data_IF_475459671909
#
_entry.id   IF_475459671909
#
_cell.length_a   1.000
_cell.length_b   1.000
_cell.length_c   1.000
_cell.angle_alpha   90.00
_cell.angle_beta   90.00
_cell.angle_gamma   90.00
#
_symmetry.space_group_name_H-M   'P 1'
#
loop_
_entity.id
_entity.type
_entity.pdbx_description
1 polymer ?
#
# COMPACT_ATOMS: atom_id res chain seq x y z
N UNK A 1 22.10 11.36 -16.46
CA UNK A 1 21.08 10.45 -16.39
C UNK A 1 19.98 10.84 -16.03
N UNK A 2 18.96 10.68 -17.08
CA UNK A 2 17.53 10.46 -17.00
C UNK A 2 16.51 9.75 -16.56
N UNK A 3 16.29 9.85 -15.17
CA UNK A 3 15.82 8.62 -14.23
C UNK A 3 14.17 8.63 -15.12
N UNK A 4 13.95 7.06 -15.49
CA UNK A 4 12.63 7.36 -16.32
C UNK A 4 11.47 7.99 -15.04
N UNK A 5 10.61 8.59 -15.70
CA UNK A 5 9.91 8.87 -15.23
C UNK A 5 8.68 8.12 -14.16
N UNK A 6 8.89 8.41 -12.50
CA UNK A 6 8.20 7.19 -12.00
C UNK A 6 6.43 6.86 -12.09
N UNK A 7 6.28 5.92 -11.83
CA UNK A 7 4.99 5.12 -12.50
C UNK A 7 3.91 4.88 -11.06
N UNK A 8 3.00 5.62 -11.18
CA UNK A 8 2.75 5.68 -9.94
C UNK A 8 1.28 5.29 -9.93
N UNK A 9 0.33 4.58 -9.02
CA UNK A 9 -0.72 4.11 -9.08
C UNK A 9 -1.67 4.88 -7.88
N UNK A 10 -2.51 5.23 -8.01
CA UNK A 10 -3.61 6.13 -7.17
C UNK A 10 -4.66 4.51 -6.40
N UNK A 11 -4.55 3.92 -5.39
CA UNK A 11 -4.92 3.03 -4.77
C UNK A 11 -6.42 3.94 -4.42
N UNK A 12 -7.86 3.32 -4.84
CA UNK A 12 -8.66 4.55 -5.10
C UNK A 12 -9.85 3.30 -4.47
N UNK A 13 -10.59 3.71 -3.91
CA UNK A 13 -12.44 3.00 -3.12
C UNK A 13 -13.13 3.42 -4.07
N UNK A 14 -13.89 2.68 -4.49
CA UNK A 14 -15.31 3.33 -5.54
C UNK A 14 -16.12 3.93 -5.11
N UNK A 15 -15.85 4.64 -3.63
CA UNK A 15 -16.59 5.79 -3.45
C UNK A 15 -15.86 7.27 -3.34
N UNK A 16 -14.46 7.20 -3.60
CA UNK A 16 -13.72 8.41 -4.06
C UNK A 16 -13.27 8.15 -5.62
N UNK A 17 -13.30 7.51 -6.70
CA UNK A 17 -13.27 7.18 -8.00
C UNK A 17 -13.75 8.39 -8.78
N UNK A 18 -14.65 8.83 -8.58
CA UNK A 18 -14.47 10.44 -9.42
C UNK A 18 -13.40 11.39 -9.19
N UNK A 19 -13.39 11.59 -8.37
CA UNK A 19 -12.40 12.37 -7.63
C UNK A 19 -10.91 12.13 -7.83
N UNK A 20 -10.59 10.68 -7.53
CA UNK A 20 -9.13 10.23 -8.19
C UNK A 20 -8.86 10.09 -9.30
N UNK A 21 -9.83 10.24 -10.52
CA UNK A 21 -10.03 10.31 -11.81
C UNK A 21 -9.18 11.19 -12.45
N UNK A 22 -9.85 12.90 -11.92
CA UNK A 22 -9.25 13.79 -12.25
C UNK A 22 -8.31 14.45 -12.14
N UNK A 23 -6.66 13.43 -11.65
CA UNK A 23 -5.47 13.30 -11.31
C UNK A 23 -4.51 13.05 -12.46
N UNK A 24 -5.60 12.16 -13.42
CA UNK A 24 -5.05 11.63 -14.69
C UNK A 24 -3.91 10.34 -14.52
N UNK A 25 -3.61 9.92 -12.98
CA UNK A 25 -2.84 9.04 -12.62
C UNK A 25 -3.68 8.08 -13.19
N UNK A 26 -2.91 6.52 -13.25
CA UNK A 26 -3.35 5.28 -13.33
C UNK A 26 -4.13 4.97 -12.02
N UNK A 27 -5.27 4.56 -12.25
CA UNK A 27 -5.96 3.75 -11.03
C UNK A 27 -6.18 1.85 -10.60
N UNK A 28 -5.87 1.95 -9.25
CA UNK A 28 -5.85 0.58 -8.68
C UNK A 28 -7.08 0.38 -7.97
N UNK A 29 -8.23 -0.05 -8.86
CA UNK A 29 -9.46 -0.12 -7.97
C UNK A 29 -10.20 -1.18 -6.85
N UNK A 30 -9.68 -0.64 -5.70
CA UNK A 30 -10.15 -1.54 -4.63
C UNK A 30 -11.71 -1.62 -4.04
N UNK A 31 -12.20 -2.23 -5.17
CA UNK A 31 -13.89 -2.80 -5.21
C UNK A 31 -13.78 -4.65 -4.89
N UNK A 32 -12.80 -5.38 -5.01
CA UNK A 32 -12.83 -6.80 -5.22
C UNK A 32 -11.90 -7.14 -3.97
N UNK A 33 -12.80 -8.32 -3.68
CA UNK A 33 -12.64 -9.22 -2.18
C UNK A 33 -12.48 -10.59 -2.75
N UNK A 34 -11.88 -11.28 -1.94
CA UNK A 34 -12.74 -12.79 -1.61
C UNK A 34 -12.98 -13.00 -0.45
N UNK A 35 -13.97 -13.59 -0.04
CA UNK A 35 -14.96 -13.81 0.80
C UNK A 35 -14.10 -14.97 1.46
N UNK A 36 -14.40 -15.83 3.08
CA UNK A 36 -14.35 -16.57 3.16
C UNK A 36 -14.32 -18.00 2.67
N UNK A 37 -15.08 -18.11 1.68
CA UNK A 37 -15.72 -19.49 0.76
C UNK A 37 -15.01 -19.28 -0.85
N UNK A 38 -13.67 -18.13 -0.67
CA UNK A 38 -13.08 -18.07 -1.74
C UNK A 38 -13.98 -17.14 -3.40
N UNK A 39 -15.16 -16.90 -2.78
CA UNK A 39 -15.91 -15.98 -3.91
C UNK A 39 -15.90 -14.58 -4.22
N UNK A 40 -15.24 -14.49 -5.27
CA UNK A 40 -14.97 -13.30 -5.58
C UNK A 40 -15.88 -12.03 -5.41
N UNK A 41 -16.02 -11.09 -4.73
CA UNK A 41 -17.36 -10.70 -4.36
C UNK A 41 -16.77 -9.32 -4.68
N UNK A 42 -17.68 -8.06 -5.25
CA UNK A 42 -17.15 -6.64 -5.75
C UNK A 42 -17.82 -6.30 -5.00
N UNK A 43 -17.72 -4.78 -5.03
CA UNK A 43 -18.22 -3.55 -4.63
C UNK A 43 -19.14 -3.16 -6.00
N UNK A 44 -19.78 -2.05 -5.45
CA UNK A 44 -20.34 -1.04 -6.78
C UNK A 44 -19.40 -0.04 -7.40
N UNK A 45 -19.09 -0.92 -8.35
CA UNK A 45 -18.04 0.02 -9.48
C UNK A 45 -18.16 0.72 -10.76
N UNK A 46 -18.53 2.29 -10.75
CA UNK A 46 -19.17 2.37 -12.03
C UNK A 46 -18.47 1.84 -13.42
N UNK A 47 -19.11 2.04 -14.17
CA UNK A 47 -18.98 1.84 -15.54
C UNK A 47 -17.56 2.11 -16.56
N UNK A 48 -17.40 2.98 -15.87
CA UNK A 48 -16.00 4.34 -16.18
C UNK A 48 -14.93 3.69 -15.33
N UNK A 49 -15.22 2.96 -14.42
CA UNK A 49 -13.91 2.01 -14.00
C UNK A 49 -13.66 1.26 -14.28
N UNK A 50 -12.48 1.36 -15.24
CA UNK A 50 -11.86 -0.05 -16.04
C UNK A 50 -10.69 0.90 -16.67
N UNK A 51 -9.69 -0.38 -16.76
CA UNK A 51 -7.85 -0.15 -17.16
C UNK A 51 -7.47 0.20 -15.59
N UNK A 52 -6.09 0.47 -15.51
CA UNK A 52 -5.63 0.63 -14.42
C UNK A 52 -5.11 -0.85 -13.86
N UNK A 53 -5.37 -0.96 -12.55
CA UNK A 53 -4.97 -2.31 -11.62
C UNK A 53 -6.19 -2.84 -11.00
N UNK A 54 -6.74 -3.89 -10.98
CA UNK A 54 -7.27 -4.51 -9.79
C UNK A 54 -6.66 -4.66 -8.43
N UNK A 55 -7.59 -4.67 -7.34
CA UNK A 55 -6.97 -4.72 -6.10
C UNK A 55 -8.10 -5.54 -5.49
N UNK A 56 -7.70 -6.74 -4.95
CA UNK A 56 -7.89 -7.78 -3.99
C UNK A 56 -8.10 -8.48 -2.77
N UNK A 57 -8.78 -7.78 -2.25
CA UNK A 57 -8.42 -8.06 -0.60
C UNK A 57 -8.86 -9.68 -0.22
N UNK A 58 -7.88 -10.55 0.96
CA UNK A 58 -8.15 -11.68 1.20
C UNK A 58 -7.99 -11.43 2.39
N UNK A 59 -8.88 -10.53 3.17
CA UNK A 59 -8.31 -10.68 4.78
C UNK A 59 -8.31 -12.02 5.63
N UNK A 60 -9.67 -13.08 4.93
CA UNK A 60 -9.48 -14.31 5.61
C UNK A 60 -8.98 -15.25 4.13
N UNK A 61 -7.90 -16.22 4.88
CA UNK A 61 -7.70 -17.51 3.38
C UNK A 61 -9.39 -18.18 3.02
N UNK A 62 -9.59 -18.75 2.76
CA UNK A 62 -10.47 -19.52 2.23
C UNK A 62 -10.32 -21.41 1.99
N UNK A 63 -8.82 -21.31 2.85
CA UNK A 63 -8.59 -22.66 2.55
C UNK A 63 -9.27 -24.00 3.07
N UNK A 64 -9.13 -24.75 2.36
CA UNK A 64 -10.17 -26.23 2.41
C UNK A 64 -12.09 -25.95 2.57
N UNK A 65 -11.93 -24.59 1.59
CA UNK A 65 -13.14 -24.34 1.54
C UNK A 65 -13.60 -24.43 0.36
N UNK A 66 -12.93 -23.90 -0.85
CA UNK A 66 -12.87 -24.23 -2.19
C UNK A 66 -11.66 -23.86 -3.18
N UNK A 67 -11.79 -24.66 -4.26
CA UNK A 67 -10.74 -24.55 -5.28
C UNK A 67 -10.04 -23.38 -5.44
N UNK A 68 -8.96 -23.21 -5.02
CA UNK A 68 -7.93 -21.99 -5.70
C UNK A 68 -8.53 -21.53 -7.05
N UNK A 69 -8.27 -22.42 -8.38
CA UNK A 69 -8.43 -22.38 -9.61
C UNK A 69 -10.03 -21.62 -10.13
N UNK A 70 -10.67 -21.72 -9.06
CA UNK A 70 -11.89 -20.92 -9.47
C UNK A 70 -11.71 -19.26 -9.22
N UNK A 71 -11.34 -19.11 -7.68
CA UNK A 71 -10.52 -17.53 -7.75
C UNK A 71 -9.78 -17.12 -8.82
N UNK A 72 -9.02 -17.79 -9.00
CA UNK A 72 -8.11 -17.63 -9.78
C UNK A 72 -8.88 -17.00 -11.18
N UNK A 73 -9.85 -18.18 -11.66
CA UNK A 73 -10.45 -17.59 -13.27
C UNK A 73 -11.21 -16.92 -13.04
N UNK A 74 -12.02 -16.58 -11.90
CA UNK A 74 -12.77 -15.52 -12.22
C UNK A 74 -12.24 -14.53 -11.53
N UNK A 75 -11.02 -13.74 -11.21
CA UNK A 75 -10.36 -12.75 -11.22
C UNK A 75 -9.89 -12.37 -12.51
N UNK A 76 -9.10 -13.58 -13.29
CA UNK A 76 -8.55 -12.77 -14.62
C UNK A 76 -9.85 -12.62 -15.39
N UNK A 77 -11.00 -13.30 -15.20
CA UNK A 77 -11.88 -13.08 -16.47
C UNK A 77 -12.33 -11.41 -15.96
N UNK A 78 -12.59 -10.92 -14.39
CA UNK A 78 -12.80 -9.67 -14.43
C UNK A 78 -11.52 -8.64 -14.82
N UNK A 79 -10.56 -8.76 -14.47
CA UNK A 79 -9.08 -8.70 -14.80
C UNK A 79 -9.18 -7.90 -16.38
N UNK A 80 -9.66 -9.35 -17.21
CA UNK A 80 -9.98 -9.39 -18.81
C UNK A 80 -11.10 -7.99 -19.53
N UNK A 81 -11.97 -8.48 -18.71
CA UNK A 81 -13.19 -8.06 -18.81
C UNK A 81 -13.36 -6.33 -18.16
N UNK A 82 -12.62 -5.96 -17.71
CA UNK A 82 -12.58 -4.39 -17.65
C UNK A 82 -11.14 -3.98 -17.61
N UNK A 83 -10.29 -4.87 -18.78
CA UNK A 83 -9.17 -4.40 -19.16
C UNK A 83 -8.17 -3.64 -18.31
N UNK A 84 -8.18 -4.45 -16.90
CA UNK A 84 -7.08 -4.24 -15.90
C UNK A 84 -5.74 -4.59 -16.86
N UNK A 85 -4.69 -3.82 -16.70
CA UNK A 85 -3.35 -3.93 -16.76
C UNK A 85 -2.52 -5.07 -15.80
N UNK A 86 -3.12 -5.20 -14.90
CA UNK A 86 -2.81 -6.43 -13.46
C UNK A 86 -3.62 -6.33 -12.46
N UNK A 87 -2.84 -7.24 -11.51
CA UNK A 87 -3.68 -7.72 -10.22
C UNK A 87 -2.94 -7.36 -8.98
N UNK A 88 -3.38 -6.35 -7.72
CA UNK A 88 -2.69 -6.15 -6.56
C UNK A 88 -3.81 -7.24 -5.97
N UNK A 89 -3.07 -8.35 -5.17
CA UNK A 89 -3.37 -9.00 -3.86
C UNK A 89 -3.37 -8.61 -2.54
N UNK A 90 -4.08 -8.09 -2.16
CA UNK A 90 -3.99 -7.51 -0.63
C UNK A 90 -4.08 -8.12 0.46
N UNK A 91 -3.07 -9.28 0.68
CA UNK A 91 -3.09 -10.38 1.61
C UNK A 91 -2.41 -9.93 3.48
N UNK A 92 -3.72 -10.20 3.88
CA UNK A 92 -3.24 -9.63 5.51
C UNK A 92 -2.69 -11.31 6.20
N UNK A 93 -3.30 -11.82 5.61
CA UNK A 93 -2.83 -13.80 6.44
C UNK A 93 -1.35 -14.07 6.21
N UNK A 94 -0.97 -15.04 7.29
CA UNK A 94 0.32 -15.63 6.44
C UNK A 94 -0.51 -16.72 5.59
N UNK A 95 0.99 -16.97 4.95
CA UNK A 95 0.99 -18.04 3.94
C UNK A 95 0.41 -19.67 3.68
N UNK A 96 -0.85 -19.39 3.28
CA UNK A 96 -1.25 -20.65 2.60
C UNK A 96 -1.19 -21.71 1.84
N UNK A 97 -1.46 -22.78 1.63
CA UNK A 97 -1.33 -23.39 0.19
C UNK A 97 -2.30 -23.25 -0.89
N UNK A 98 -3.96 -22.87 0.17
CA UNK A 98 -4.61 -21.72 -0.92
C UNK A 98 -4.11 -20.68 -1.49
N UNK A 99 -3.50 -19.74 -0.81
CA UNK A 99 -2.40 -18.69 -1.24
C UNK A 99 -1.42 -18.64 -2.37
N UNK A 100 -0.80 -19.46 -1.62
CA UNK A 100 0.32 -20.29 -2.62
C UNK A 100 -0.49 -20.61 -4.01
N UNK A 101 -1.33 -21.38 -4.38
CA UNK A 101 -1.89 -21.50 -5.27
C UNK A 101 -2.46 -20.73 -6.13
N UNK A 102 -3.05 -19.68 -5.51
CA UNK A 102 -3.72 -18.73 -6.29
C UNK A 102 -2.55 -17.67 -6.68
N UNK A 103 -1.81 -17.80 -5.75
CA UNK A 103 -0.25 -16.71 -6.40
C UNK A 103 -0.07 -17.22 -8.05
N UNK A 104 0.30 -18.50 -8.12
CA UNK A 104 0.72 -19.24 -8.94
C UNK A 104 -0.07 -19.07 -10.06
N UNK A 105 -1.70 -19.60 -9.62
CA UNK A 105 -2.45 -20.06 -11.09
C UNK A 105 -3.01 -18.11 -12.00
N UNK A 106 -2.23 -17.13 -10.64
CA UNK A 106 -2.51 -15.31 -11.61
C UNK A 106 -1.11 -14.80 -12.30
N UNK A 107 -0.40 -15.32 -11.57
CA UNK A 107 1.18 -15.74 -12.22
C UNK A 107 0.90 -15.61 -13.56
N UNK A 108 0.55 -17.16 -13.84
CA UNK A 108 0.44 -18.05 -15.58
C UNK A 108 -0.33 -17.38 -16.38
N UNK A 109 -1.85 -16.69 -15.33
CA UNK A 109 -2.62 -16.18 -16.04
C UNK A 109 -2.49 -14.65 -16.83
N UNK A 110 -1.64 -13.99 -15.93
CA UNK A 110 -1.45 -12.47 -16.35
C UNK A 110 -0.69 -12.55 -16.97
N UNK A 111 0.95 -13.33 -16.61
CA UNK A 111 2.26 -13.38 -17.85
C UNK A 111 1.78 -13.85 -19.29
N UNK A 112 1.04 -14.77 -19.38
CA UNK A 112 0.44 -14.97 -21.30
C UNK A 112 -0.37 -13.65 -21.54
N UNK A 113 -0.72 -12.75 -20.93
CA UNK A 113 -1.43 -11.71 -20.92
C UNK A 113 -0.75 -10.66 -21.01
N UNK A 114 0.82 -10.68 -20.73
CA UNK A 114 1.73 -9.20 -20.19
C UNK A 114 1.24 -8.87 -19.41
N UNK A 115 0.45 -9.03 -18.46
CA UNK A 115 0.20 -8.55 -17.35
C UNK A 115 0.76 -8.22 -16.30
N UNK A 116 0.95 -7.41 -15.28
CA UNK A 116 1.67 -7.86 -13.61
C UNK A 116 1.07 -8.52 -12.80
N UNK A 117 1.52 -9.19 -11.98
CA UNK A 117 1.15 -9.51 -10.63
C UNK A 117 1.83 -8.46 -9.14
N UNK A 118 0.91 -8.16 -8.77
CA UNK A 118 1.61 -7.28 -7.36
C UNK A 118 1.18 -8.16 -6.26
N UNK A 119 2.47 -8.46 -5.19
CA UNK A 119 2.42 -9.06 -4.26
C UNK A 119 3.02 -8.38 -2.58
N UNK A 120 2.50 -8.13 -1.75
CA UNK A 120 2.88 -7.97 -0.46
C UNK A 120 4.05 -8.61 0.10
N UNK A 121 5.16 -7.97 0.13
CA UNK A 121 6.42 -8.41 0.81
C UNK A 121 6.45 -9.65 1.65
N UNK A 122 5.78 -10.26 2.32
CA UNK A 122 5.05 -11.57 2.74
C UNK A 122 5.36 -12.19 2.17
N UNK A 123 4.87 -12.15 0.49
CA UNK A 123 4.97 -13.19 0.07
C UNK A 123 5.86 -13.19 -1.38
N UNK A 124 6.63 -12.21 -1.58
CA UNK A 124 8.13 -12.00 -2.02
C UNK A 124 8.44 -12.95 -2.37
N UNK A 125 8.80 -14.14 -1.98
CA UNK A 125 9.84 -15.56 -2.05
C UNK A 125 8.19 -16.47 -2.68
N UNK A 126 7.22 -16.32 -3.00
CA UNK A 126 6.14 -17.44 -3.72
C UNK A 126 5.85 -17.07 -5.47
N UNK A 127 7.00 -16.03 -5.90
CA UNK A 127 7.08 -15.59 -7.14
C UNK A 127 8.61 -14.41 -7.75
N UNK A 128 8.92 -15.15 -8.67
CA UNK A 128 10.34 -14.55 -9.25
C UNK A 128 9.96 -13.26 -9.99
N UNK A 129 8.67 -13.47 -10.53
CA UNK A 129 8.09 -12.31 -11.91
C UNK A 129 7.71 -11.31 -11.26
N UNK A 130 6.42 -11.18 -10.09
CA UNK A 130 5.57 -10.41 -9.53
C UNK A 130 6.18 -9.35 -8.97
N UNK A 131 5.74 -8.06 -8.85
CA UNK A 131 6.29 -7.15 -8.46
C UNK A 131 5.69 -7.19 -6.69
N UNK A 132 6.50 -6.59 -6.30
CA UNK A 132 6.54 -7.07 -4.95
C UNK A 132 6.80 -5.35 -3.89
N UNK A 133 5.10 -4.98 -3.10
CA UNK A 133 5.28 -3.60 -2.61
C UNK A 133 5.30 -3.88 -1.22
N UNK A 134 6.06 -2.93 -0.69
CA UNK A 134 5.73 -2.60 0.96
C UNK A 134 5.86 -1.21 1.38
N UNK A 135 5.57 -0.89 2.08
CA UNK A 135 5.14 0.18 3.22
C UNK A 135 6.06 0.96 3.62
N UNK A 136 5.73 2.33 2.72
CA UNK A 136 6.97 3.33 3.60
C UNK A 136 6.88 3.41 4.80
N UNK A 137 5.51 3.53 5.59
CA UNK A 137 5.35 3.99 7.07
C UNK A 137 6.19 2.49 8.30
N UNK A 138 7.23 2.96 8.21
CA UNK A 138 7.88 2.04 10.05
C UNK A 138 7.82 2.90 11.09
N UNK A 139 7.96 2.03 11.85
CA UNK A 139 7.99 2.67 13.64
C UNK A 139 8.87 2.16 14.52
N UNK A 140 9.90 1.66 13.30
CA UNK A 140 11.25 1.65 14.07
C UNK A 140 12.12 1.37 12.79
N UNK A 141 13.45 1.61 13.14
CA UNK A 141 14.37 1.46 12.32
C UNK A 141 14.93 2.32 11.46
N UNK A 142 15.73 2.05 10.61
CA UNK A 142 15.78 2.80 8.98
C UNK A 142 14.95 3.04 7.81
N UNK A 143 14.40 3.39 6.94
CA UNK A 143 13.78 3.34 6.06
C UNK A 143 14.77 3.23 5.19
N UNK A 144 15.65 4.30 5.29
CA UNK A 144 16.93 3.41 4.17
C UNK A 144 17.34 2.33 3.98
N UNK A 145 17.54 2.09 4.98
CA UNK A 145 18.39 0.69 5.39
C UNK A 145 17.21 -0.81 4.74
N UNK A 146 16.22 -0.57 5.67
CA UNK A 146 14.87 -1.26 4.69
C UNK A 146 14.90 -1.33 3.29
N UNK A 147 14.89 -0.21 3.03
CA UNK A 147 14.75 -0.32 1.16
C UNK A 147 15.95 -0.57 0.62
N UNK A 148 16.97 -0.59 1.26
CA UNK A 148 18.74 -1.35 0.95
C UNK A 148 18.72 -2.97 1.02
N UNK A 149 17.75 -3.46 2.07
CA UNK A 149 17.76 -4.81 2.24
C UNK A 149 16.82 -5.12 1.43
N UNK A 150 15.35 -4.59 0.65
CA UNK A 150 14.60 -4.89 0.39
C UNK A 150 15.22 -5.14 -1.30
N UNK A 151 15.89 -4.24 -1.77
CA UNK A 151 16.46 -3.66 -3.10
C UNK A 151 17.59 -5.38 -2.70
N UNK A 152 18.05 -5.90 -2.42
CA UNK A 152 19.46 -6.65 -2.03
C UNK A 152 18.81 -8.17 -2.32
N UNK A 153 17.36 -8.06 -1.85
CA UNK A 153 16.33 -9.41 -2.25
C UNK A 153 16.25 -9.39 -3.04
N UNK A 154 15.17 -8.56 -3.72
CA UNK A 154 14.30 -8.49 -4.91
C UNK A 154 14.78 -7.73 -5.64
N UNK A 155 16.05 -7.07 -6.07
CA UNK A 155 15.78 -5.80 -7.41
C UNK A 155 15.17 -4.96 -7.07
N UNK A 156 15.70 -3.61 -7.36
CA UNK A 156 14.94 -1.94 -7.20
C UNK A 156 13.86 -2.52 -8.30
N UNK A 157 14.03 -2.50 -9.49
CA UNK A 157 13.02 -3.19 -10.45
C UNK A 157 12.17 -3.77 -10.31
N UNK A 158 11.98 -4.72 -9.31
CA UNK A 158 10.38 -5.60 -8.77
C UNK A 158 9.96 -4.86 -7.57
N UNK A 159 10.43 -3.77 -7.32
CA UNK A 159 9.94 -3.30 -5.89
C UNK A 159 9.06 -2.65 -6.24
N UNK A 160 7.67 -1.90 -5.56
CA UNK A 160 6.68 -0.79 -5.49
C UNK A 160 6.81 -0.46 -3.92
N UNK A 161 6.78 0.85 -3.68
CA UNK A 161 6.84 1.57 -2.54
C UNK A 161 5.36 2.17 -2.53
N UNK A 162 5.14 1.45 -1.04
CA UNK A 162 3.46 2.04 -0.85
C UNK A 162 3.58 3.35 0.02
N UNK A 163 3.57 4.59 -0.73
CA UNK A 163 3.46 6.17 0.28
C UNK A 163 1.70 5.71 1.12
N UNK A 164 2.14 4.87 2.20
CA UNK A 164 1.06 5.42 3.45
C UNK A 164 1.01 6.26 4.38
N UNK A 165 0.37 7.36 4.71
CA UNK A 165 0.50 8.19 5.58
C UNK A 165 0.22 7.36 7.08
N UNK A 166 1.57 7.72 7.83
CA UNK A 166 1.43 6.97 9.01
C UNK A 166 0.45 7.97 9.80
N UNK A 167 0.19 7.63 11.00
CA UNK A 167 -0.51 8.38 11.76
C UNK A 167 -1.45 7.27 13.43
N UNK A 168 -0.15 7.53 14.01
CA UNK A 168 -0.49 6.34 15.35
C UNK A 168 -0.04 6.92 16.46
N UNK A 169 -0.57 6.13 17.18
CA UNK A 169 -0.55 6.48 18.75
C UNK A 169 -0.10 5.07 19.63
N UNK A 170 1.39 5.29 20.02
CA UNK A 170 2.13 3.89 20.62
C UNK A 170 2.02 4.43 22.08
N UNK A 171 1.11 3.09 22.59
CA UNK A 171 1.46 3.39 24.40
C UNK A 171 2.34 2.70 24.45
N UNK A 172 3.46 3.21 25.34
CA UNK A 172 5.05 2.80 25.98
C UNK A 172 4.82 1.88 27.07
N UNK A 173 5.70 0.94 27.00
CA UNK A 173 6.41 0.46 26.33
C UNK A 173 5.52 -0.15 25.36
N UNK A 174 6.01 -0.12 24.11
CA UNK A 174 5.33 -0.60 22.19
C UNK A 174 6.70 -1.92 22.32
N UNK A 175 6.05 -2.69 23.02
CA UNK A 175 6.76 -4.19 22.78
C UNK A 175 6.50 -4.64 21.14
N UNK A 176 5.64 -4.34 20.75
CA UNK A 176 5.30 -5.43 19.51
C UNK A 176 5.30 -4.55 18.34
N UNK A 177 6.18 -2.75 18.97
CA UNK A 177 6.36 -1.99 17.37
C UNK A 177 4.91 -1.45 16.80
N UNK A 178 3.86 -1.66 17.38
CA UNK A 178 2.23 -1.65 16.72
C UNK A 178 1.51 -0.25 17.46
N UNK A 179 1.31 0.71 16.94
CA UNK A 179 0.57 2.01 16.96
C UNK A 179 -0.89 1.77 17.01
N UNK A 180 -2.13 2.18 17.61
CA UNK A 180 -3.03 2.09 17.43
C UNK A 180 -3.34 3.77 16.39
N UNK A 181 -3.90 2.92 15.22
CA UNK A 181 -4.37 4.26 13.84
C UNK A 181 -5.24 5.00 15.22
N UNK A 182 -4.90 6.59 14.75
CA UNK A 182 -6.19 7.40 14.99
C UNK A 182 -6.76 8.21 13.86
N UNK A 183 -7.42 9.48 14.33
CA UNK A 183 -8.37 10.12 13.13
C UNK A 183 -7.46 11.46 13.07
N UNK A 184 -7.57 12.00 12.13
CA UNK A 184 -6.59 13.19 11.68
C UNK A 184 -7.20 14.41 12.57
N UNK A 185 -8.41 14.60 12.94
CA UNK A 185 -9.02 15.28 13.67
C UNK A 185 -8.60 14.73 15.75
N UNK A 186 -8.13 13.88 15.77
CA UNK A 186 -7.48 13.39 16.99
C UNK A 186 -6.20 14.20 17.06
N UNK A 187 -5.33 13.97 15.94
CA UNK A 187 -4.09 14.17 16.21
C UNK A 187 -3.93 16.06 16.35
N UNK A 188 -4.33 16.11 15.45
CA UNK A 188 -4.95 18.03 15.75
C UNK A 188 -5.61 18.28 17.23
N UNK A 189 -6.32 17.46 17.70
CA UNK A 189 -6.75 17.84 19.28
C UNK A 189 -5.55 17.96 20.24
N UNK A 190 -5.07 16.52 19.63
CA UNK A 190 -3.95 16.25 20.61
C UNK A 190 -2.86 17.37 20.35
N UNK A 191 -2.33 17.94 19.66
CA UNK A 191 -1.43 19.23 18.85
C UNK A 191 -1.87 20.23 19.36
N UNK A 192 -3.21 21.16 19.27
CA UNK A 192 -3.93 22.28 20.21
C UNK A 192 -4.00 21.68 21.47
N UNK A 193 -4.29 20.50 22.13
CA UNK A 193 -4.48 20.47 23.94
C UNK A 193 -2.83 21.09 24.08
N UNK A 194 -1.98 19.57 23.68
CA UNK A 194 -0.66 19.71 24.39
C UNK A 194 0.07 20.67 23.83
N UNK A 195 0.48 21.15 22.73
CA UNK A 195 1.01 21.81 22.41
C UNK A 195 2.65 21.45 22.23
N UNK A 196 2.76 20.42 21.80
CA UNK A 196 3.98 19.78 22.11
C UNK A 196 4.77 19.94 20.99
N UNK A 197 6.22 19.90 21.66
CA UNK A 197 7.78 19.96 20.69
C UNK A 197 7.21 18.49 19.54
N UNK A 198 7.02 19.21 18.58
CA UNK A 198 7.58 18.14 17.36
C UNK A 198 8.96 17.88 16.99
N UNK A 199 8.93 16.89 16.43
CA UNK A 199 10.62 16.28 15.83
C UNK A 199 10.34 15.65 14.76
N UNK A 200 11.72 15.86 13.73
CA UNK A 200 11.06 14.61 12.52
C UNK A 200 12.35 13.72 12.85
N UNK A 201 12.25 12.27 12.49
CA UNK A 201 12.80 11.19 12.37
C UNK A 201 13.25 11.30 11.21
N UNK A 202 14.86 11.76 11.28
CA UNK A 202 15.08 10.99 9.74
C UNK A 202 15.57 9.45 9.26
N UNK A 203 15.14 8.93 10.35
CA UNK A 203 15.41 7.08 9.86
C UNK A 203 13.92 6.79 9.91
N UNK A 204 13.06 7.61 10.38
CA UNK A 204 11.96 7.07 10.18
C UNK A 204 10.94 8.02 8.78
N UNK A 205 12.14 8.59 8.58
CA UNK A 205 11.34 9.65 7.77
C UNK A 205 9.84 10.65 8.00
N UNK A 206 9.65 10.73 9.65
CA UNK A 206 8.52 10.82 10.03
C UNK A 206 8.55 12.10 10.85
N UNK A 207 7.16 12.79 11.40
CA UNK A 207 7.19 13.29 12.30
C UNK A 207 7.16 12.66 13.77
N UNK A 208 7.32 13.32 14.81
CA UNK A 208 6.65 12.37 16.52
C UNK A 208 6.75 13.70 17.63
N UNK A 209 6.30 13.15 18.55
CA UNK A 209 6.42 13.76 19.19
C UNK A 209 5.59 12.22 20.58
N UNK A 210 6.02 12.81 21.94
CA UNK A 210 5.57 12.08 23.28
C UNK A 210 4.69 13.10 23.69
N UNK A 211 3.56 12.22 24.98
CA UNK A 211 3.10 13.31 25.36
C UNK A 211 2.82 11.89 27.11
N UNK A 212 2.24 12.45 28.19
CA UNK A 212 1.98 11.55 29.25
C UNK A 212 0.86 12.06 29.62
N UNK A 213 -0.23 10.78 29.76
CA UNK A 213 -1.52 10.87 30.01
C UNK A 213 -1.16 10.21 31.67
N UNK A 214 -2.82 10.84 32.52
CA UNK A 214 -2.58 10.79 33.39
C UNK A 214 -3.40 9.16 34.08
N UNK A 215 -3.95 8.68 32.61
CA UNK A 215 -5.05 7.60 32.90
C UNK A 215 -4.23 6.54 32.30
N UNK A 216 -3.54 6.91 31.19
CA UNK A 216 -2.50 5.30 30.76
C UNK A 216 -1.34 5.34 30.55
N UNK A 217 -1.15 6.63 30.77
CA UNK A 217 0.43 6.61 30.96
C UNK A 217 1.44 7.11 29.66
N UNK A 218 2.61 6.83 29.39
CA UNK A 218 3.44 7.63 28.60
C UNK A 218 2.97 6.82 27.12
N UNK A 219 2.85 7.99 25.99
CA UNK A 219 2.32 7.53 24.95
C UNK A 219 3.92 8.41 23.37
N UNK A 220 3.89 7.70 22.69
CA UNK A 220 4.51 8.57 21.52
C UNK A 220 3.45 8.43 20.05
N UNK A 221 3.87 9.48 19.24
CA UNK A 221 2.61 9.58 18.40
C UNK A 221 4.08 10.00 17.68
N UNK A 222 3.15 8.86 16.57
CA UNK A 222 3.61 8.69 14.73
C UNK A 222 3.65 9.36 13.97
N UNK A 223 3.28 10.58 13.11
CA UNK A 223 2.62 10.77 11.77
C UNK A 223 3.50 11.29 10.65
N UNK A 224 2.47 11.04 9.69
CA UNK A 224 3.30 11.61 8.18
C UNK A 224 2.66 12.95 7.91
N UNK A 225 3.55 14.02 6.75
CA UNK A 225 2.47 15.26 6.16
C UNK A 225 3.04 14.91 5.05
N UNK A 226 2.77 16.21 3.92
CA UNK A 226 3.25 16.64 2.93
C UNK A 226 4.96 16.46 3.18
N UNK A 227 5.57 17.10 3.43
CA UNK A 227 7.30 17.29 3.45
C UNK A 227 7.82 15.80 3.61
N UNK A 228 7.09 15.17 5.03
CA UNK A 228 7.47 13.37 5.39
C UNK A 228 7.30 12.45 3.91
N UNK A 229 6.41 12.62 3.44
CA UNK A 229 5.87 11.36 1.99
C UNK A 229 6.77 11.87 0.96
N UNK A 230 6.81 12.91 0.62
CA UNK A 230 7.74 13.50 -0.18
C UNK A 230 9.31 13.12 -0.40
N UNK A 231 9.71 13.52 1.16
CA UNK A 231 11.45 12.91 1.52
C UNK A 231 11.21 11.52 1.08
N UNK A 232 10.07 10.43 2.05
CA UNK A 232 9.88 8.97 1.74
C UNK A 232 9.71 8.38 -0.17
N UNK A 233 9.57 9.39 -0.71
CA UNK A 233 9.64 9.35 -2.07
C UNK A 233 10.91 9.77 -2.91
N UNK A 234 11.26 10.65 -2.62
CA UNK A 234 12.44 10.96 -3.07
C UNK A 234 14.04 9.92 -2.80
N UNK A 235 13.54 9.79 -1.16
CA UNK A 235 14.76 8.75 -0.69
C UNK A 235 14.45 7.12 -1.81
N UNK A 236 13.64 6.72 -1.90
CA UNK A 236 13.11 5.56 -2.46
C UNK A 236 13.41 5.31 -4.39
N UNK A 237 13.13 6.91 -4.79
CA UNK A 237 13.88 7.36 -6.06
C UNK A 237 15.22 7.30 -5.96
N UNK A 238 16.08 7.44 -4.97
CA UNK A 238 17.65 8.28 -5.36
C UNK A 238 18.05 6.23 -5.09
N UNK A 239 17.51 5.55 -4.26
CA UNK A 239 17.77 3.93 -4.07
C UNK A 239 17.02 3.10 -5.73
N UNK A 240 16.77 3.77 -6.13
CA UNK A 240 16.43 3.05 -7.79
C UNK A 240 15.12 2.22 -8.26
N UNK A 241 14.18 2.81 -6.95
CA UNK A 241 12.69 2.56 -6.87
C UNK A 241 11.77 3.39 -7.92
N UNK A 242 11.54 2.97 -8.66
CA UNK A 242 10.53 3.87 -9.56
C UNK A 242 8.92 4.06 -9.69
N UNK A 243 8.92 3.04 -8.72
CA UNK A 243 7.16 2.79 -8.94
C UNK A 243 6.81 2.63 -7.42
N UNK A 244 5.15 3.39 -7.22
CA UNK A 244 4.60 3.99 -6.09
C UNK A 244 3.11 3.48 -6.54
N UNK A 245 3.16 3.28 -4.86
CA UNK A 245 1.50 2.89 -4.89
C UNK A 245 0.81 3.86 -3.76
N UNK A 246 0.12 4.75 -4.41
CA UNK A 246 -0.69 6.00 -3.34
C UNK A 246 -1.97 5.51 -3.11
N UNK A 247 -2.37 5.84 -1.23
CA UNK A 247 -3.68 5.49 -1.07
C UNK A 247 -4.42 6.59 -1.01
N UNK A 248 -4.85 6.83 -2.22
CA UNK A 248 -5.84 8.16 -2.34
C UNK A 248 -6.74 8.44 -0.95
N UNK A 249 -7.37 7.85 -0.56
CA UNK A 249 -8.23 8.78 0.44
C UNK A 249 -6.70 9.13 2.03
N UNK A 250 -6.14 8.41 2.13
CA UNK A 250 -4.94 9.14 3.06
C UNK A 250 -4.03 10.08 2.56
N UNK A 251 -3.57 10.65 1.29
CA UNK A 251 -2.81 11.38 0.36
C UNK A 251 -3.76 11.95 -0.18
N UNK A 252 -4.57 12.48 -0.85
CA UNK A 252 -5.56 13.32 -1.53
C UNK A 252 -4.89 14.78 -1.52
N UNK A 253 -5.19 15.02 -0.36
CA UNK A 253 -4.08 16.41 0.40
C UNK A 253 -3.08 17.12 0.10
N UNK A 254 -1.77 16.14 -0.04
CA UNK A 254 -0.72 15.91 -0.63
C UNK A 254 -0.35 15.46 -2.16
N UNK A 255 -1.35 15.33 -2.49
CA UNK A 255 -1.21 14.75 -3.77
C UNK A 255 -0.59 16.20 -4.88
N UNK A 256 -0.47 17.51 -4.51
CA UNK A 256 -0.16 18.29 -5.50
C UNK A 256 1.29 18.38 -5.30
N UNK A 257 1.59 17.66 -4.05
CA UNK A 257 3.42 17.97 -3.99
C UNK A 257 4.02 16.59 -4.44
N UNK A 258 3.08 15.43 -4.36
CA UNK A 258 3.45 13.98 -4.73
C UNK A 258 3.65 13.74 -6.43
N UNK A 259 2.71 14.11 -7.10
CA UNK A 259 2.63 14.12 -8.39
C UNK A 259 3.19 14.75 -8.95
N UNK A 260 3.74 15.94 -8.94
CA UNK A 260 4.62 17.22 -9.43
C UNK A 260 3.90 17.19 -10.94
N UNK A 261 3.33 17.89 -11.44
CA UNK A 261 2.91 18.45 -12.83
C UNK A 261 4.35 18.82 -12.93
N UNK A 262 4.91 17.96 -14.27
CA UNK A 262 5.94 18.65 -15.39
C UNK A 262 5.57 19.96 -16.08
N UNK A 263 5.58 20.81 -15.55
CA UNK A 263 5.81 22.04 -16.42
C UNK A 263 6.31 22.07 -17.62
#
# INVERSE_FOLDING_TARGET
>A
MMYPSPRQFLLTPPQSLDQAQTWGLPLAHMAYQLDETGQLCQAPLPPHGKGGLMLVGVPTSPAGQCDPRRAVRDILTVCQGRGFGGVILDLEQPPTRFLSQLICGLEEGLTQRKRTLFLPESYGNYSDRASIYLTSAISGGSLRRRLEEAIDTYGPHRLVLCLRRARDDFFLPSVKGQGRPISQETLERLQRRLNPSVFFSPDLCAHYFTYMSRETGAHFILFDDGESLEKKRTLAQELGISRFFLLYPEIAEFLPRLVRQEA
#
